data_IF_858426179089
#
_entry.id   IF_858426179089
#
_cell.length_a   1.000
_cell.length_b   1.000
_cell.length_c   1.000
_cell.angle_alpha   90.00
_cell.angle_beta   90.00
_cell.angle_gamma   90.00
#
_symmetry.space_group_name_H-M   'P 1'
#
loop_
_entity.id
_entity.type
_entity.pdbx_description
1 polymer ?
#
# COMPACT_ATOMS: atom_id res chain seq x y z
N UNK A 1 -1.14 -11.24 37.29
CA UNK A 1 -0.38 -11.87 36.37
C UNK A 1 -0.82 -11.90 34.98
N UNK A 2 -2.13 -10.92 35.00
CA UNK A 2 -2.74 -10.37 33.95
C UNK A 2 -2.69 -9.15 32.44
N UNK A 3 -2.36 -8.02 33.63
CA UNK A 3 -1.90 -7.38 32.81
C UNK A 3 -0.20 -7.42 31.48
N UNK A 4 0.62 -8.12 32.50
CA UNK A 4 1.51 -8.31 31.35
C UNK A 4 1.17 -9.42 30.34
N UNK A 5 0.44 -9.96 30.71
CA UNK A 5 -0.12 -11.47 29.96
C UNK A 5 -0.91 -10.63 28.32
N UNK A 6 -1.91 -9.20 28.64
CA UNK A 6 -2.04 -8.64 27.66
C UNK A 6 -1.29 -7.87 26.73
N UNK A 7 -0.20 -7.41 27.76
CA UNK A 7 0.49 -6.54 27.05
C UNK A 7 1.20 -7.68 25.82
N UNK A 8 1.74 -8.63 26.34
CA UNK A 8 2.26 -9.93 25.18
C UNK A 8 1.54 -10.21 24.11
N UNK A 9 0.38 -10.10 24.42
CA UNK A 9 -0.46 -10.26 23.74
C UNK A 9 -0.85 -9.44 22.67
N UNK A 10 -0.66 -8.38 22.69
CA UNK A 10 -1.03 -7.33 22.14
C UNK A 10 0.41 -6.79 21.05
N UNK A 11 1.61 -7.30 21.48
CA UNK A 11 2.54 -7.44 20.86
C UNK A 11 3.38 -8.23 19.57
N UNK A 12 2.01 -9.67 20.45
CA UNK A 12 2.46 -10.73 19.43
C UNK A 12 1.29 -10.16 17.96
N UNK A 13 -0.24 -9.62 18.54
CA UNK A 13 -0.84 -9.57 17.30
C UNK A 13 -0.75 -8.29 16.90
N UNK A 14 0.56 -7.34 17.02
CA UNK A 14 1.62 -6.52 16.31
C UNK A 14 1.94 -7.12 15.35
N UNK A 15 3.22 -7.99 15.69
CA UNK A 15 4.09 -8.82 14.99
C UNK A 15 3.54 -9.32 13.57
N UNK A 16 2.30 -10.10 14.24
CA UNK A 16 1.59 -10.64 13.17
C UNK A 16 0.89 -10.04 12.00
N UNK A 17 0.04 -8.53 12.56
CA UNK A 17 -0.42 -7.92 11.65
C UNK A 17 1.03 -7.20 10.14
N UNK A 18 2.26 -7.17 10.84
CA UNK A 18 3.11 -6.13 10.40
C UNK A 18 3.81 -7.72 9.55
N UNK A 19 3.60 -8.79 9.85
CA UNK A 19 4.46 -9.84 8.99
C UNK A 19 3.35 -9.98 7.94
N UNK A 20 1.97 -10.03 7.94
CA UNK A 20 0.72 -10.68 7.26
C UNK A 20 0.93 -9.25 5.88
N UNK A 21 0.93 -8.04 6.33
CA UNK A 21 1.40 -6.78 5.32
C UNK A 21 2.39 -6.75 4.64
N UNK A 22 3.67 -7.64 5.10
CA UNK A 22 4.89 -7.74 4.00
C UNK A 22 4.66 -8.83 3.33
N UNK A 23 4.16 -10.05 4.26
CA UNK A 23 3.78 -10.87 3.08
C UNK A 23 2.99 -10.85 2.11
N UNK A 24 2.20 -10.31 2.06
CA UNK A 24 1.28 -10.00 0.90
C UNK A 24 1.73 -8.57 0.14
N UNK A 25 2.93 -7.82 0.27
CA UNK A 25 3.26 -7.24 -0.71
C UNK A 25 4.47 -8.17 -1.33
N UNK A 26 5.06 -9.05 -0.83
CA UNK A 26 5.82 -10.28 -1.40
C UNK A 26 5.09 -10.85 -2.57
N UNK A 27 4.01 -11.55 -2.19
CA UNK A 27 2.71 -12.48 -2.73
C UNK A 27 2.54 -11.20 -4.37
N UNK A 28 2.15 -10.05 -3.71
CA UNK A 28 2.13 -8.85 -5.01
C UNK A 28 3.40 -9.25 -6.10
N UNK A 29 4.36 -8.60 -5.82
CA UNK A 29 5.70 -8.38 -6.02
C UNK A 29 6.00 -10.33 -7.25
N UNK A 30 5.93 -10.73 -6.56
CA UNK A 30 5.96 -12.33 -7.53
C UNK A 30 4.91 -12.36 -8.62
N UNK A 31 3.54 -11.64 -7.90
CA UNK A 31 2.66 -11.86 -9.25
C UNK A 31 2.98 -11.13 -10.89
N UNK A 32 3.20 -9.37 -10.04
CA UNK A 32 3.76 -8.98 -10.78
C UNK A 32 4.99 -9.06 -11.97
N UNK A 33 6.06 -10.11 -11.44
CA UNK A 33 6.68 -10.78 -12.35
C UNK A 33 6.35 -11.66 -12.97
N UNK A 34 5.31 -12.12 -12.47
CA UNK A 34 4.67 -13.79 -13.33
C UNK A 34 3.96 -12.57 -14.60
N UNK A 35 3.20 -11.96 -14.19
CA UNK A 35 2.43 -11.29 -14.98
C UNK A 35 2.98 -10.26 -16.19
N UNK A 36 4.29 -9.78 -15.71
CA UNK A 36 5.15 -9.20 -16.88
C UNK A 36 6.41 -10.76 -17.92
N UNK A 37 6.42 -11.58 -16.90
CA UNK A 37 6.72 -12.56 -18.09
C UNK A 37 5.79 -13.05 -18.82
N UNK A 38 4.85 -13.29 -18.58
CA UNK A 38 3.57 -13.74 -19.42
C UNK A 38 3.08 -12.85 -20.33
N UNK A 39 2.78 -11.83 -19.58
CA UNK A 39 2.08 -10.70 -20.95
C UNK A 39 3.23 -9.88 -21.96
N UNK A 40 4.28 -10.05 -21.54
CA UNK A 40 5.61 -9.75 -22.54
C UNK A 40 5.86 -10.57 -23.18
N UNK A 41 5.51 -12.17 -23.14
CA UNK A 41 5.30 -12.73 -24.06
C UNK A 41 4.38 -12.84 -25.01
N UNK A 42 2.75 -12.20 -24.48
CA UNK A 42 2.04 -12.23 -25.62
C UNK A 42 1.66 -11.29 -26.41
N UNK A 43 2.31 -10.40 -26.18
CA UNK A 43 2.62 -9.13 -26.39
C UNK A 43 4.26 -8.93 -27.97
N UNK A 44 5.22 -9.67 -27.84
CA UNK A 44 5.94 -10.45 -28.50
C UNK A 44 5.31 -10.80 -29.53
N UNK A 45 4.16 -11.67 -29.31
CA UNK A 45 3.42 -12.46 -30.29
C UNK A 45 2.13 -11.60 -30.73
N UNK A 46 1.72 -10.63 -30.46
CA UNK A 46 1.07 -9.89 -31.33
C UNK A 46 1.65 -8.79 -31.83
N UNK A 47 3.03 -8.35 -31.50
CA UNK A 47 3.84 -7.70 -32.43
C UNK A 47 3.86 -8.31 -33.83
N UNK A 48 4.00 -9.91 -34.03
CA UNK A 48 3.96 -10.74 -35.29
C UNK A 48 3.08 -10.86 -35.39
N UNK A 49 1.67 -11.02 -34.63
CA UNK A 49 0.32 -11.00 -35.13
C UNK A 49 -1.09 -10.27 -34.53
N UNK A 50 -0.93 -9.02 -34.91
CA UNK A 50 -1.92 -8.43 -34.59
C UNK A 50 -3.17 -8.37 -34.55
N UNK A 51 -3.43 -9.31 -35.14
CA UNK A 51 -4.79 -9.29 -35.40
C UNK A 51 -5.54 -10.17 -34.81
N UNK A 52 -5.13 -11.15 -33.72
CA UNK A 52 -4.72 -12.59 -32.78
C UNK A 52 -5.70 -12.32 -31.97
N UNK A 53 -7.26 -12.42 -32.16
CA UNK A 53 -8.07 -11.87 -30.97
C UNK A 53 -8.05 -12.54 -30.00
N UNK A 54 -7.52 -13.74 -29.58
CA UNK A 54 -7.31 -14.54 -28.56
C UNK A 54 -6.34 -14.04 -27.60
N UNK A 55 -4.85 -13.69 -28.20
CA UNK A 55 -3.60 -13.11 -27.36
C UNK A 55 -4.47 -11.65 -27.19
N UNK A 56 -4.79 -11.17 -27.80
CA UNK A 56 -5.28 -9.64 -27.81
C UNK A 56 -6.39 -9.85 -26.33
N UNK A 57 -7.28 -10.79 -26.38
CA UNK A 57 -8.05 -10.64 -25.01
C UNK A 57 -7.24 -11.10 -23.94
N UNK A 58 -6.44 -12.02 -24.09
CA UNK A 58 -5.22 -12.34 -22.94
C UNK A 58 -4.63 -11.32 -22.74
N UNK A 59 -3.77 -10.83 -23.23
CA UNK A 59 -3.03 -9.60 -23.11
C UNK A 59 -3.73 -8.15 -22.37
N UNK A 60 -4.98 -8.04 -22.88
CA UNK A 60 -5.47 -7.46 -21.91
C UNK A 60 -6.48 -7.70 -20.66
N UNK A 61 -6.84 -8.86 -20.06
CA UNK A 61 -6.93 -9.01 -18.91
C UNK A 61 -5.39 -8.98 -18.72
N UNK A 62 -4.21 -9.46 -18.89
CA UNK A 62 -3.27 -9.10 -17.63
C UNK A 62 -2.71 -7.88 -17.32
N UNK A 63 -2.92 -7.36 -18.68
CA UNK A 63 -2.94 -5.40 -18.59
C UNK A 63 -3.71 -4.85 -17.26
N UNK A 64 -4.70 -5.17 -17.02
CA UNK A 64 -5.96 -5.33 -16.20
C UNK A 64 -5.34 -5.89 -14.86
N UNK A 65 -4.94 -7.10 -14.59
CA UNK A 65 -4.67 -7.96 -13.38
C UNK A 65 -3.35 -6.74 -13.03
N UNK A 66 -2.40 -6.28 -14.00
CA UNK A 66 -1.05 -5.24 -13.37
C UNK A 66 -1.63 -4.40 -13.01
N UNK A 67 -2.60 -3.05 -13.49
CA UNK A 67 -3.24 -2.55 -12.97
C UNK A 67 -3.80 -2.56 -11.87
N UNK A 68 -4.68 -3.49 -11.28
CA UNK A 68 -4.91 -3.95 -10.13
C UNK A 68 -3.69 -4.25 -8.80
N UNK A 69 -2.62 -5.23 -9.32
CA UNK A 69 -1.73 -5.03 -8.28
C UNK A 69 -1.01 -4.31 -8.07
N UNK A 70 -0.83 -2.98 -9.13
CA UNK A 70 -0.11 -1.99 -8.69
C UNK A 70 -0.83 -1.25 -8.20
N UNK A 71 -2.38 -1.26 -7.74
CA UNK A 71 -3.24 0.00 -6.99
C UNK A 71 -2.81 -0.88 -5.46
N UNK A 72 -3.04 -2.27 -5.31
CA UNK A 72 -3.20 -2.84 -4.12
C UNK A 72 -1.69 -2.33 -3.59
N UNK A 73 -0.57 -2.78 -4.19
CA UNK A 73 0.95 -2.17 -3.73
C UNK A 73 0.38 -1.03 -3.00
N UNK A 74 0.48 -0.10 -4.26
CA UNK A 74 0.53 1.11 -3.58
C UNK A 74 -0.38 1.62 -2.34
N UNK A 75 -1.67 0.78 -2.20
CA UNK A 75 -2.51 0.96 -1.07
C UNK A 75 -1.96 0.30 0.53
N UNK A 76 -1.17 -1.06 -0.07
CA UNK A 76 -0.11 -1.80 1.03
C UNK A 76 0.45 -0.96 1.71
N UNK A 77 2.03 -0.56 0.80
CA UNK A 77 2.61 0.69 1.19
C UNK A 77 2.21 1.50 2.12
N UNK A 78 0.66 2.11 1.88
CA UNK A 78 0.04 3.48 2.78
C UNK A 78 0.09 2.38 4.07
N UNK A 79 -0.49 1.43 4.15
CA UNK A 79 -1.16 0.74 5.32
C UNK A 79 0.47 0.47 5.93
N UNK A 80 1.53 0.11 5.51
CA UNK A 80 2.82 0.14 6.35
C UNK A 80 3.20 1.28 6.83
N UNK A 81 3.31 2.16 5.98
CA UNK A 81 3.28 3.31 6.23
C UNK A 81 2.43 3.91 7.42
N UNK A 82 0.96 3.93 7.70
CA UNK A 82 0.01 4.11 8.95
C UNK A 82 0.46 2.79 9.95
N UNK A 83 0.94 1.79 9.50
CA UNK A 83 1.60 1.19 10.89
C UNK A 83 2.68 1.71 11.80
N UNK A 84 3.68 2.09 11.05
CA UNK A 84 4.92 2.99 11.43
C UNK A 84 5.08 3.85 11.79
N UNK A 85 3.79 4.92 11.52
CA UNK A 85 3.61 5.71 11.71
C UNK A 85 2.93 5.89 13.67
N UNK A 86 1.83 4.87 13.61
CA UNK A 86 0.77 4.66 14.58
C UNK A 86 1.93 3.99 16.00
N UNK A 87 3.21 3.26 15.48
CA UNK A 87 4.15 2.82 16.38
C UNK A 87 4.69 4.29 16.77
N UNK A 88 5.23 5.13 15.87
CA UNK A 88 6.07 6.29 16.23
C UNK A 88 5.30 6.66 17.61
N UNK A 89 3.95 6.94 17.09
CA UNK A 89 2.82 7.99 18.12
C UNK A 89 2.83 7.03 19.25
N UNK A 90 2.44 6.14 19.73
CA UNK A 90 2.83 4.93 20.62
C UNK A 90 4.06 5.51 21.45
N UNK A 91 5.37 5.25 20.69
CA UNK A 91 6.47 5.80 21.51
C UNK A 91 7.00 6.52 22.05
N UNK A 92 6.10 8.10 21.28
CA UNK A 92 5.86 9.27 21.47
C UNK A 92 5.00 9.90 22.79
N UNK A 93 4.24 8.60 22.83
CA UNK A 93 2.94 8.93 24.00
C UNK A 93 3.76 8.22 25.08
N UNK A 94 4.45 6.93 25.33
CA UNK A 94 4.69 6.58 26.46
C UNK A 94 6.62 7.96 26.52
N UNK A 95 6.86 7.75 26.21
CA UNK A 95 8.44 8.68 26.57
C UNK A 95 7.62 10.29 27.23
N UNK A 96 6.60 10.78 26.35
CA UNK A 96 5.54 12.08 27.12
C UNK A 96 5.33 11.32 28.21
N UNK A 97 4.72 10.68 29.08
CA UNK A 97 4.42 10.26 29.98
C UNK A 97 5.29 10.13 31.14
N UNK A 98 6.37 9.39 30.70
CA UNK A 98 7.75 9.08 31.53
C UNK A 98 8.43 10.55 31.72
N UNK A 99 8.11 11.64 30.73
CA UNK A 99 8.81 12.72 31.24
C UNK A 99 7.98 13.46 32.22
N UNK A 100 6.46 13.43 32.04
CA UNK A 100 5.27 14.26 33.14
C UNK A 100 5.72 13.47 34.09
N UNK A 101 5.88 11.94 34.38
CA UNK A 101 5.97 11.69 35.56
C UNK A 101 7.27 11.94 36.07
N UNK A 102 8.39 12.35 35.51
CA UNK A 102 9.31 12.47 36.42
C UNK A 102 9.89 14.33 36.87
N UNK A 103 9.09 15.07 35.73
CA UNK A 103 8.90 16.32 36.17
C UNK A 103 8.17 16.92 37.25
N UNK A 104 7.67 15.76 38.17
CA UNK A 104 7.38 16.25 39.99
C UNK A 104 8.20 16.69 40.69
N UNK A 105 9.33 16.17 39.92
CA UNK A 105 10.29 17.23 40.96
C UNK A 105 11.58 17.88 40.29
N UNK A 106 11.80 17.97 39.04
CA UNK A 106 12.88 19.65 38.39
C UNK A 106 12.31 20.27 37.66
N UNK A 107 12.03 21.44 37.90
CA UNK A 107 10.93 22.25 36.61
C UNK A 107 11.26 22.90 35.78
N UNK A 108 12.90 22.88 35.27
CA UNK A 108 13.21 23.51 34.16
C UNK A 108 13.33 22.66 32.73
N UNK A 109 14.34 21.49 33.23
CA UNK A 109 15.04 21.11 31.83
C UNK A 109 14.33 20.10 31.39
N UNK A 110 12.59 19.51 31.58
CA UNK A 110 11.46 18.96 31.38
C UNK A 110 10.64 19.32 30.84
N UNK A 111 10.63 20.90 30.48
CA UNK A 111 9.66 21.42 29.76
C UNK A 111 9.91 21.38 28.04
N UNK A 112 11.37 21.39 28.45
CA UNK A 112 11.71 21.67 26.85
C UNK A 112 11.80 20.19 25.80
N UNK A 113 12.05 19.17 26.80
CA UNK A 113 12.00 17.68 26.34
C UNK A 113 10.71 17.30 26.15
N UNK A 114 9.72 18.44 26.84
CA UNK A 114 8.06 17.82 26.80
C UNK A 114 7.76 18.63 25.26
N UNK A 115 8.13 19.77 25.29
CA UNK A 115 8.07 20.50 23.93
C UNK A 115 8.43 19.87 23.16
N UNK A 116 9.87 19.56 22.60
CA UNK A 116 10.05 18.49 21.68
C UNK A 116 9.15 17.48 21.46
N UNK A 117 8.39 16.78 22.18
CA UNK A 117 8.25 15.47 21.93
C UNK A 117 6.71 16.13 21.33
N UNK A 118 6.05 17.20 22.33
CA UNK A 118 4.89 17.28 21.83
C UNK A 118 4.82 18.04 20.31
N UNK A 119 5.77 18.67 19.68
CA UNK A 119 6.38 18.93 18.39
C UNK A 119 6.11 17.40 17.25
N UNK A 120 6.92 16.68 17.95
CA UNK A 120 7.13 15.50 17.05
C UNK A 120 5.97 14.35 17.17
N UNK A 121 5.05 14.52 17.85
CA UNK A 121 3.91 13.87 18.10
C UNK A 121 2.63 14.58 17.03
N UNK A 122 2.75 15.85 16.80
CA UNK A 122 1.89 16.66 16.07
C UNK A 122 2.65 16.38 14.35
N UNK A 123 3.68 15.95 14.30
CA UNK A 123 4.06 15.96 13.10
C UNK A 123 3.48 14.35 13.03
N UNK A 124 3.75 13.23 13.49
CA UNK A 124 3.45 12.13 13.58
C UNK A 124 1.62 12.38 12.84
N UNK A 125 1.12 12.90 13.73
CA UNK A 125 -0.78 13.16 13.96
C UNK A 125 -0.75 13.88 12.40
N UNK A 126 -0.04 14.68 11.91
CA UNK A 126 -0.14 15.70 10.46
C UNK A 126 0.20 14.25 9.29
N UNK A 127 1.19 13.65 9.59
CA UNK A 127 1.69 12.57 8.61
C UNK A 127 0.75 11.45 8.70
N UNK A 128 0.12 10.89 9.73
CA UNK A 128 -1.11 9.72 9.72
C UNK A 128 -2.60 10.36 9.16
N UNK A 129 -2.81 11.85 9.11
CA UNK A 129 -3.62 12.27 8.45
C UNK A 129 -4.03 12.51 6.92
N UNK A 130 -2.91 12.67 6.62
CA UNK A 130 -2.15 12.55 5.11
C UNK A 130 -2.02 11.15 4.56
N UNK A 131 -1.62 10.36 4.86
CA UNK A 131 -1.64 9.01 4.73
C UNK A 131 -3.14 8.39 4.50
N UNK A 132 -4.22 8.85 5.87
CA UNK A 132 -5.56 8.34 5.76
C UNK A 132 -6.01 9.18 4.18
N UNK A 133 -6.18 10.29 4.00
CA UNK A 133 -6.39 10.90 2.62
C UNK A 133 -6.12 10.40 1.75
N UNK A 134 -4.86 10.00 1.82
CA UNK A 134 -3.98 8.97 0.58
C UNK A 134 -5.01 7.75 0.21
N UNK A 135 -5.30 7.08 1.30
CA UNK A 135 -5.88 5.72 1.29
C UNK A 135 -7.53 6.16 0.75
N UNK A 136 -7.87 7.25 1.05
CA UNK A 136 -9.36 7.82 0.92
C UNK A 136 -9.37 7.97 -0.66
N UNK A 137 -8.35 8.47 -1.68
CA UNK A 137 -8.19 8.63 -2.83
C UNK A 137 -8.23 7.34 -3.45
N UNK A 138 -7.09 6.27 -2.79
CA UNK A 138 -7.02 5.03 -3.78
C UNK A 138 -8.22 4.33 -3.51
N UNK A 139 -9.29 4.15 -2.75
CA UNK A 139 -10.44 3.48 -2.55
C UNK A 139 -11.77 3.99 -3.19
N UNK A 140 -11.37 5.32 -3.51
CA UNK A 140 -12.36 6.27 -4.32
C UNK A 140 -12.01 5.76 -5.95
N UNK A 141 -10.82 6.14 -6.54
CA UNK A 141 -10.49 5.77 -7.76
C UNK A 141 -10.59 4.35 -7.60
N UNK A 142 -10.15 3.20 -6.74
CA UNK A 142 -10.98 1.80 -6.99
C UNK A 142 -12.72 1.92 -7.28
N UNK A 143 -13.56 2.25 -6.82
CA UNK A 143 -14.73 2.61 -6.84
C UNK A 143 -15.31 3.38 -8.20
N UNK A 144 -14.35 3.87 -8.62
CA UNK A 144 -14.43 4.58 -9.66
C UNK A 144 -14.51 4.03 -11.03
N UNK A 145 -13.16 3.07 -11.16
CA UNK A 145 -12.51 1.93 -12.16
C UNK A 145 -13.59 0.90 -12.03
N UNK A 146 -14.53 1.10 -13.06
CA UNK A 146 -15.08 -0.04 -13.04
C UNK A 146 -14.23 -0.82 -14.46
N UNK A 147 -14.34 -1.87 -13.83
CA UNK A 147 -13.43 -3.50 -14.95
C UNK A 147 -14.05 -2.89 -16.24
N UNK A 148 -13.76 -2.69 -17.01
CA UNK A 148 -14.37 -2.80 -18.29
C UNK A 148 -13.43 -3.80 -18.69
N UNK A 149 -14.91 -4.87 -19.47
CA UNK A 149 -14.52 -5.86 -19.83
C UNK A 149 -13.40 -6.25 -21.29
N UNK A 150 -12.21 -6.98 -21.66
CA UNK A 150 -11.28 -6.59 -22.25
C UNK A 150 -12.08 -7.18 -23.95
N UNK A 151 -12.99 -7.87 -23.85
CA UNK A 151 -14.36 -7.46 -25.63
C UNK A 151 -14.63 -6.21 -25.35
N UNK A 152 -15.64 -5.78 -24.52
CA UNK A 152 -15.50 -4.21 -24.82
C UNK A 152 -14.72 -3.24 -25.05
N UNK A 153 -13.17 -3.07 -24.69
CA UNK A 153 -12.34 -2.74 -24.90
C UNK A 153 -11.62 -2.54 -26.35
N UNK A 154 -12.32 -4.11 -26.83
CA UNK A 154 -11.70 -4.63 -28.08
C UNK A 154 -13.18 -4.01 -29.72
N UNK A 155 -14.38 -3.65 -28.49
CA UNK A 155 -15.24 -3.38 -29.50
C UNK A 155 -14.90 -1.70 -29.42
N UNK A 156 -14.10 -1.04 -28.65
CA UNK A 156 -14.37 0.37 -28.82
C UNK A 156 -12.87 0.49 -29.37
N UNK A 157 -12.20 0.26 -29.49
CA UNK A 157 -10.45 0.29 -29.85
C UNK A 157 -10.37 -0.77 -31.23
N UNK A 158 -10.99 -1.52 -31.51
CA UNK A 158 -11.04 -2.52 -32.82
C UNK A 158 -9.95 -3.35 -32.37
N UNK A 159 -10.12 -4.61 -33.22
CA UNK A 159 -9.81 -5.73 -32.47
C UNK A 159 -7.99 -5.97 -33.76
N UNK A 160 -7.52 -5.15 -33.20
CA UNK A 160 -5.79 -5.08 -33.34
C UNK A 160 -5.17 -4.03 -32.56
N UNK A 161 -3.91 -5.63 -32.12
CA UNK A 161 -2.82 -4.81 -31.29
C UNK A 161 -2.70 -3.23 -31.76
N UNK A 162 -2.44 -3.03 -32.71
CA UNK A 162 -1.85 -1.52 -32.75
C UNK A 162 -2.74 -0.57 -32.50
N UNK A 163 -3.80 -0.50 -32.03
CA UNK A 163 -5.02 0.19 -31.45
C UNK A 163 -4.45 0.26 -29.87
N UNK A 164 -3.30 -0.52 -29.35
CA UNK A 164 -3.16 -0.34 -28.09
C UNK A 164 -1.66 0.04 -27.87
N UNK A 165 -1.28 0.72 -26.91
CA UNK A 165 0.42 1.16 -26.48
C UNK A 165 0.88 0.13 -26.01
N UNK A 166 2.40 -0.44 -26.35
CA UNK A 166 2.82 -1.70 -25.57
C UNK A 166 3.07 -1.42 -23.86
N UNK A 167 2.61 -2.18 -22.83
CA UNK A 167 2.84 -2.07 -21.18
C UNK A 167 3.64 -2.85 -20.68
N UNK A 168 4.49 -4.14 -21.37
CA UNK A 168 5.31 -4.96 -20.97
C UNK A 168 6.55 -5.38 -21.76
N UNK A 169 6.52 -4.56 -22.97
CA UNK A 169 8.40 -5.12 -23.60
C UNK A 169 8.51 -3.17 -24.50
#
# INVERSE_FOLDING_TARGET
KLAEKILKQKEQERISAAQDLQRELEEIDVRKLEVEAVAGDLERRLSDDAENLWILEQWLLYVQEMVQLKQREEELKLRVSEFEVNEEYKDLQLQLKEVQNSGASIVFSDSQAEKSILKKTLAVLEMRDAIQKQLKVIKERAGQRKVTEASTLIELKGASYRNFRPVFI
#
